data_IF_985087393554
#
_entry.id   IF_985087393554
#
_cell.length_a   1.000
_cell.length_b   1.000
_cell.length_c   1.000
_cell.angle_alpha   90.00
_cell.angle_beta   90.00
_cell.angle_gamma   90.00
#
_symmetry.space_group_name_H-M   'P 1'
#
loop_
_entity.id
_entity.type
_entity.pdbx_description
1 polymer ?
#
# COMPACT_ATOMS: atom_id res chain seq x y z
N UNK A 1 -10.14 9.94 -3.14
CA UNK A 1 -9.90 8.70 -4.35
C UNK A 1 -10.46 7.46 -3.43
N UNK A 2 -11.13 6.93 -4.27
CA UNK A 2 -12.10 5.71 -4.55
C UNK A 2 -11.02 4.84 -4.70
N UNK A 3 -11.27 3.15 -4.99
CA UNK A 3 -10.10 1.85 -5.55
C UNK A 3 -10.46 2.31 -7.50
N UNK A 4 -11.64 2.70 -7.49
CA UNK A 4 -11.78 3.03 -9.31
C UNK A 4 -11.07 3.79 -9.59
N UNK A 5 -11.00 4.86 -8.70
CA UNK A 5 -10.67 6.42 -9.49
C UNK A 5 -8.99 6.00 -9.39
N UNK A 6 -8.27 5.51 -8.10
CA UNK A 6 -7.05 5.05 -8.44
C UNK A 6 -6.79 3.87 -9.25
N UNK A 7 -6.98 2.88 -9.64
CA UNK A 7 -6.73 2.15 -10.71
C UNK A 7 -6.97 2.75 -12.11
N UNK A 8 -7.55 3.90 -12.35
CA UNK A 8 -7.31 4.63 -13.83
C UNK A 8 -6.39 5.28 -14.07
N UNK A 9 -5.70 5.61 -12.80
CA UNK A 9 -4.45 6.70 -12.96
C UNK A 9 -2.93 5.49 -13.57
N UNK A 10 -2.22 6.45 -14.19
CA UNK A 10 -1.06 5.64 -14.84
C UNK A 10 0.00 5.57 -13.89
N UNK A 11 0.78 4.97 -13.66
CA UNK A 11 2.11 4.14 -12.81
C UNK A 11 2.69 5.71 -11.79
N UNK A 12 2.66 6.78 -12.89
CA UNK A 12 3.76 7.83 -12.14
C UNK A 12 2.51 8.70 -11.02
N UNK A 13 1.18 8.80 -12.04
CA UNK A 13 0.74 9.49 -11.07
C UNK A 13 -0.55 8.10 -9.86
N UNK A 14 -0.24 7.41 -9.78
CA UNK A 14 -0.20 6.01 -8.56
C UNK A 14 0.73 6.33 -7.55
N UNK A 15 2.02 6.41 -8.22
CA UNK A 15 3.57 6.73 -6.99
C UNK A 15 3.21 8.36 -6.33
N UNK A 16 2.64 9.29 -7.13
CA UNK A 16 2.53 10.91 -6.57
C UNK A 16 1.15 10.44 -5.44
N UNK A 17 0.05 10.12 -5.98
CA UNK A 17 -1.27 9.86 -5.03
C UNK A 17 -0.98 8.87 -3.64
N UNK A 18 0.28 7.89 -3.69
CA UNK A 18 0.36 7.31 -2.42
C UNK A 18 1.46 8.04 -2.10
N UNK A 19 2.28 8.66 -2.76
CA UNK A 19 3.40 9.81 -1.74
C UNK A 19 2.96 11.16 -1.04
N UNK A 20 1.56 11.62 -1.10
CA UNK A 20 0.52 12.09 -0.90
C UNK A 20 -0.22 11.66 0.28
N UNK A 21 -0.67 10.21 0.69
CA UNK A 21 -0.91 9.58 1.62
C UNK A 21 -0.49 9.44 2.85
N UNK A 22 -0.95 8.51 3.59
CA UNK A 22 -0.45 8.60 5.18
C UNK A 22 0.46 6.99 4.88
N UNK A 23 1.74 6.58 5.26
CA UNK A 23 2.20 5.37 5.48
C UNK A 23 1.75 4.75 6.76
N UNK A 24 1.38 3.97 6.82
CA UNK A 24 0.86 2.95 8.01
C UNK A 24 1.49 2.48 8.64
N UNK A 25 2.40 1.05 7.39
CA UNK A 25 3.06 0.08 8.01
C UNK A 25 4.00 -0.50 6.98
N UNK A 26 4.60 -1.75 7.30
CA UNK A 26 5.53 -2.14 5.97
C UNK A 26 5.15 -3.54 6.87
N UNK A 27 5.61 -4.68 5.24
CA UNK A 27 5.56 -6.09 5.60
C UNK A 27 6.32 -6.41 5.07
N UNK A 28 7.07 -7.65 4.71
CA UNK A 28 8.23 -8.73 3.76
C UNK A 28 7.21 -9.65 3.55
N UNK A 29 6.60 -10.03 2.04
CA UNK A 29 5.65 -10.44 1.70
C UNK A 29 6.10 -11.08 0.38
N UNK A 30 6.94 -12.40 0.17
CA UNK A 30 7.02 -12.98 -1.07
C UNK A 30 8.54 -12.36 -1.59
N UNK A 31 9.39 -11.93 -0.79
CA UNK A 31 10.68 -11.37 -0.83
C UNK A 31 10.31 -9.82 -1.02
N UNK A 32 9.15 -9.45 -0.97
CA UNK A 32 9.19 -8.14 -1.84
C UNK A 32 8.84 -7.02 -0.46
N UNK A 33 9.37 -5.96 -0.20
CA UNK A 33 8.55 -5.01 0.87
C UNK A 33 7.35 -4.56 0.08
N UNK A 34 6.40 -4.79 0.85
CA UNK A 34 4.85 -4.23 0.90
C UNK A 34 4.70 -2.88 2.02
N UNK A 35 4.38 -1.63 0.90
CA UNK A 35 3.95 -1.11 2.35
C UNK A 35 2.81 -0.34 1.80
N UNK A 36 2.22 -0.57 3.47
CA UNK A 36 0.46 0.09 3.08
C UNK A 36 0.42 1.60 3.45
N UNK A 37 -0.27 2.18 2.78
CA UNK A 37 -0.64 3.67 2.72
C UNK A 37 -1.71 3.78 2.83
N UNK A 38 -2.63 4.56 3.56
CA UNK A 38 -3.88 5.40 3.45
C UNK A 38 -3.75 6.43 2.43
N UNK A 39 -5.17 6.53 1.87
CA UNK A 39 -5.71 7.69 1.30
C UNK A 39 -7.39 7.55 1.52
N UNK A 40 -7.35 9.18 1.06
CA UNK A 40 -8.86 9.78 1.77
C UNK A 40 -10.35 8.29 1.65
N UNK A 41 -10.34 7.74 0.48
CA UNK A 41 -11.02 6.72 0.11
C UNK A 41 -10.54 5.46 0.07
N UNK A 42 -9.60 4.58 0.34
CA UNK A 42 -8.75 3.58 0.34
C UNK A 42 -7.37 3.30 0.56
N UNK A 43 -7.08 2.53 0.81
CA UNK A 43 -5.94 1.81 1.05
C UNK A 43 -5.09 1.44 -0.04
N UNK A 44 -3.67 1.43 0.32
CA UNK A 44 -2.87 0.79 -1.41
C UNK A 44 -2.08 0.27 -0.81
N UNK A 45 -1.50 -0.78 -0.94
CA UNK A 45 -0.22 -1.82 -0.88
C UNK A 45 0.40 -1.05 -2.21
N UNK A 46 2.12 -0.86 -1.89
CA UNK A 46 2.74 -0.98 -2.82
C UNK A 46 4.02 -1.67 -2.55
N UNK A 47 4.45 -2.81 -3.95
CA UNK A 47 5.23 -3.64 -3.40
C UNK A 47 6.25 -3.09 -4.52
N UNK A 48 7.27 -3.05 -3.23
CA UNK A 48 9.02 -2.76 -3.70
C UNK A 48 9.68 -3.91 -3.53
N UNK A 49 10.20 -4.17 -5.23
CA UNK A 49 11.65 -4.83 -5.02
C UNK A 49 12.66 -3.94 -4.76
N UNK A 50 13.19 -4.68 -3.48
CA UNK A 50 14.60 -3.93 -3.28
C UNK A 50 15.81 -4.57 -4.30
N UNK A 51 15.76 -5.48 -4.29
CA UNK A 51 17.39 -5.68 -5.23
C UNK A 51 16.63 -5.38 -6.25
N UNK A 52 15.49 -5.15 -7.32
CA UNK A 52 15.70 -4.08 -8.54
C UNK A 52 15.49 -3.05 -8.35
N UNK A 53 15.04 -2.22 -7.36
CA UNK A 53 15.21 -0.71 -6.89
C UNK A 53 13.95 -0.10 -7.47
N UNK A 54 12.80 -1.05 -7.79
CA UNK A 54 11.46 -0.78 -8.43
C UNK A 54 10.35 -1.12 -8.00
N UNK A 55 9.27 -0.12 -7.84
CA UNK A 55 8.12 -0.24 -7.62
C UNK A 55 7.43 -1.61 -8.71
N UNK A 56 7.27 -3.00 -8.39
CA UNK A 56 6.60 -3.99 -8.95
C UNK A 56 5.04 -3.70 -9.26
N UNK A 57 4.46 -3.24 -8.46
CA UNK A 57 2.45 -2.85 -8.35
C UNK A 57 2.11 -2.28 -7.18
N UNK A 58 1.20 -1.48 -7.86
CA UNK A 58 0.19 -1.30 -6.49
C UNK A 58 -1.11 -1.49 -6.74
N UNK A 59 -1.50 -2.17 -5.56
CA UNK A 59 -2.76 -2.84 -4.71
C UNK A 59 -3.69 -2.14 -4.00
N UNK A 60 -4.68 -0.83 -4.56
CA UNK A 60 -5.95 -0.73 -3.88
C UNK A 60 -7.16 -1.19 -3.39
N UNK A 61 -7.15 -1.20 -2.39
CA UNK A 61 -8.54 -2.19 -1.36
C UNK A 61 -9.24 -1.10 -0.45
N UNK A 62 -10.36 -1.41 0.35
CA UNK A 62 -11.60 -0.77 1.15
C UNK A 62 -11.54 -1.70 2.09
N UNK A 63 -10.95 -3.57 1.92
CA UNK A 63 -12.01 -4.09 3.39
C UNK A 63 -10.68 -4.61 3.52
N UNK A 64 -11.19 -3.76 4.94
CA UNK A 64 -10.12 -3.37 5.98
C UNK A 64 -9.79 -4.89 6.62
N UNK A 65 -10.19 -6.33 6.27
CA UNK A 65 -9.94 -7.06 6.35
C UNK A 65 -8.07 -7.62 5.63
N UNK A 66 -7.95 -6.92 4.95
CA UNK A 66 -7.17 -6.83 4.30
C UNK A 66 -5.28 -6.52 5.69
N UNK A 67 -5.94 -5.66 6.22
CA UNK A 67 -5.01 -4.88 7.06
C UNK A 67 -4.79 -5.79 8.27
N UNK A 68 -5.17 -7.46 8.76
CA UNK A 68 -5.39 -8.30 9.45
C UNK A 68 -3.09 -8.31 9.21
N UNK A 69 -2.65 -8.68 8.25
CA UNK A 69 -1.68 -9.01 8.32
C UNK A 69 -0.69 -7.77 9.14
N UNK A 70 -0.74 -6.55 8.36
CA UNK A 70 -0.46 -5.57 9.27
C UNK A 70 -0.63 -5.19 10.84
N UNK A 71 -2.08 -5.00 10.97
CA UNK A 71 -1.93 -5.41 12.38
C UNK A 71 -1.06 -6.86 13.41
N UNK A 72 -1.12 -8.38 12.96
CA UNK A 72 -0.53 -9.51 13.37
C UNK A 72 0.86 -9.31 13.83
N UNK A 73 1.68 -8.35 12.90
CA UNK A 73 2.90 -7.18 13.45
C UNK A 73 3.58 -6.55 14.32
N UNK A 74 2.51 -5.74 14.44
CA UNK A 74 2.61 -4.82 15.58
C UNK A 74 2.24 -5.41 17.26
N UNK A 75 2.87 -5.16 18.01
CA UNK A 75 2.15 -5.26 19.51
C UNK A 75 1.73 -4.34 19.84
N UNK A 76 0.87 -3.58 18.78
CA UNK A 76 -0.56 -2.51 19.60
C UNK A 76 -0.74 -2.08 20.74
N UNK A 77 -0.21 -1.25 21.55
CA UNK A 77 -0.82 -1.03 22.74
C UNK A 77 -2.22 -0.68 22.48
N UNK A 78 -2.99 -0.71 22.59
CA UNK A 78 -5.23 -0.47 23.07
C UNK A 78 -4.64 0.94 24.05
#
# INVERSE_FOLDING_TARGET
MTVYEFNDLDQQEKAEAVWRGTFLAERIAGGLHVQLYSLPGCYVEVFYDQAANQITRFEAFTNKQLLAPYLAQTNFPI
#
